data_IF_085090117998
#
_entry.id   IF_085090117998
#
_cell.length_a   1.000
_cell.length_b   1.000
_cell.length_c   1.000
_cell.angle_alpha   90.00
_cell.angle_beta   90.00
_cell.angle_gamma   90.00
#
_symmetry.space_group_name_H-M   'P 1'
#
loop_
_entity.id
_entity.type
_entity.pdbx_description
1 polymer ?
#
# COMPACT_ATOMS: atom_id res chain seq x y z
N UNK A 1 -19.48 -23.68 -16.12
CA UNK A 1 -20.70 -23.24 -15.88
C UNK A 1 -21.04 -21.84 -16.24
N UNK A 2 -21.74 -21.42 -17.27
CA UNK A 2 -22.02 -19.89 -17.81
C UNK A 2 -23.53 -19.30 -16.78
N UNK A 3 -22.92 -18.51 -16.28
CA UNK A 3 -23.59 -17.07 -15.39
C UNK A 3 -23.95 -16.27 -16.54
N UNK A 4 -25.18 -16.23 -16.63
CA UNK A 4 -26.07 -15.13 -17.50
C UNK A 4 -25.72 -13.60 -17.19
N UNK A 5 -25.04 -13.25 -18.12
CA UNK A 5 -24.66 -11.73 -18.00
C UNK A 5 -25.40 -10.43 -17.71
N UNK A 6 -26.94 -11.70 -18.39
CA UNK A 6 -27.96 -10.37 -18.44
C UNK A 6 -28.60 -10.54 -16.35
N UNK A 7 -28.49 -11.34 -15.95
CA UNK A 7 -28.68 -10.82 -14.59
C UNK A 7 -27.69 -10.26 -13.34
N UNK A 8 -26.51 -10.13 -13.94
CA UNK A 8 -25.56 -9.34 -13.40
C UNK A 8 -26.19 -8.00 -13.42
N UNK A 9 -26.23 -7.43 -15.24
CA UNK A 9 -26.58 -6.46 -15.61
C UNK A 9 -27.67 -5.94 -15.12
N UNK A 10 -28.98 -6.44 -15.01
CA UNK A 10 -30.34 -6.70 -13.91
C UNK A 10 -30.05 -6.03 -12.20
N UNK A 11 -29.04 -6.72 -11.82
CA UNK A 11 -28.71 -6.22 -10.60
C UNK A 11 -28.18 -4.89 -10.57
N UNK A 12 -27.26 -4.85 -11.70
CA UNK A 12 -25.99 -3.79 -11.42
C UNK A 12 -27.24 -2.22 -11.91
N UNK A 13 -28.19 -2.33 -12.32
CA UNK A 13 -29.17 -1.09 -12.63
C UNK A 13 -30.24 -0.83 -11.87
N UNK A 14 -30.80 -2.36 -10.77
CA UNK A 14 -31.43 -1.90 -9.50
C UNK A 14 -30.59 -1.46 -8.55
N UNK A 15 -29.62 -1.44 -8.25
CA UNK A 15 -28.44 -1.10 -7.17
C UNK A 15 -28.49 0.31 -7.65
N UNK A 16 -28.12 0.91 -8.62
CA UNK A 16 -28.09 2.47 -9.35
C UNK A 16 -29.03 3.25 -9.09
N UNK A 17 -30.32 2.21 -9.25
CA UNK A 17 -32.16 3.03 -9.13
C UNK A 17 -32.22 3.19 -7.73
N UNK A 18 -31.75 2.32 -6.74
CA UNK A 18 -31.90 2.59 -5.32
C UNK A 18 -30.99 3.31 -4.53
N UNK A 19 -29.97 3.83 -4.98
CA UNK A 19 -28.95 4.68 -4.45
C UNK A 19 -29.38 6.23 -5.15
N UNK A 20 -30.05 6.24 -6.24
CA UNK A 20 -30.14 7.64 -6.79
C UNK A 20 -31.58 8.14 -6.21
N UNK A 21 -32.36 7.04 -5.70
CA UNK A 21 -33.61 7.47 -5.09
C UNK A 21 -33.58 7.75 -3.81
N UNK A 22 -32.10 7.05 -3.08
CA UNK A 22 -32.28 7.45 -1.83
C UNK A 22 -31.51 8.80 -1.43
N UNK A 23 -30.50 9.17 -2.91
CA UNK A 23 -30.17 10.37 -2.75
C UNK A 23 -31.30 11.45 -2.79
N UNK A 24 -32.43 11.29 -3.67
CA UNK A 24 -33.23 12.24 -4.04
C UNK A 24 -34.32 12.08 -2.93
N UNK A 25 -34.66 11.16 -1.84
CA UNK A 25 -34.87 11.71 -0.31
C UNK A 25 -34.05 12.10 0.18
N UNK A 26 -32.90 11.53 0.45
CA UNK A 26 -31.56 13.11 1.25
C UNK A 26 -31.97 14.23 0.98
N UNK A 27 -31.97 14.74 -0.44
CA UNK A 27 -32.06 16.01 -0.67
C UNK A 27 -33.10 16.54 -0.54
N UNK A 28 -34.18 16.24 -0.85
CA UNK A 28 -35.58 16.66 -0.26
C UNK A 28 -35.78 16.52 1.15
N UNK A 29 -35.16 15.73 2.38
CA UNK A 29 -35.33 16.12 3.67
C UNK A 29 -34.59 17.54 4.57
N UNK A 30 -33.17 17.58 3.46
CA UNK A 30 -32.45 18.46 3.71
C UNK A 30 -33.29 20.01 3.32
N UNK A 31 -33.65 20.05 1.76
CA UNK A 31 -34.85 21.05 1.59
C UNK A 31 -35.90 21.24 2.53
N UNK A 32 -36.77 20.15 3.38
CA UNK A 32 -37.90 20.83 4.03
C UNK A 32 -37.40 21.87 5.53
N UNK A 33 -35.93 21.08 5.74
CA UNK A 33 -35.43 22.01 7.33
C UNK A 33 -34.82 23.48 6.66
N UNK A 34 -35.23 24.25 5.29
CA UNK A 34 -34.65 25.39 5.00
C UNK A 34 -35.76 25.86 4.84
N UNK A 35 -36.85 25.19 4.78
CA UNK A 35 -37.86 26.37 4.40
C UNK A 35 -38.64 26.83 5.51
N UNK A 36 -38.67 26.09 6.70
CA UNK A 36 -39.49 26.21 8.11
C UNK A 36 -39.04 27.21 9.17
N UNK A 37 -37.67 27.45 8.18
CA UNK A 37 -36.57 28.50 9.40
C UNK A 37 -37.35 30.04 8.83
N UNK A 38 -38.22 30.49 8.08
CA UNK A 38 -38.48 31.90 7.40
C UNK A 38 -39.79 32.37 6.98
N UNK A 39 -40.74 32.33 7.95
CA UNK A 39 -41.96 32.69 8.11
C UNK A 39 -42.66 32.55 9.29
N UNK A 40 -42.57 33.92 10.01
CA UNK A 40 -43.29 34.55 10.98
C UNK A 40 -42.93 35.86 11.70
N UNK A 41 -42.43 36.81 11.72
CA UNK A 41 -42.28 38.00 12.64
C UNK A 41 -43.03 38.96 12.02
N UNK A 42 -44.10 39.53 12.47
CA UNK A 42 -45.01 40.86 12.18
C UNK A 42 -46.24 41.19 13.39
N UNK A 43 -45.55 41.89 14.48
CA UNK A 43 -46.24 43.10 15.07
C UNK A 43 -47.28 43.04 15.97
N UNK A 44 -47.48 43.24 17.29
CA UNK A 44 -48.20 44.33 18.22
C UNK A 44 -49.37 43.49 19.23
N UNK A 45 -49.70 43.33 19.90
CA UNK A 45 -50.93 44.30 21.09
C UNK A 45 -51.37 43.05 22.19
N UNK A 46 -51.19 43.67 23.23
CA UNK A 46 -51.77 43.23 24.58
C UNK A 46 -52.10 41.74 25.18
N UNK A 47 -51.77 41.41 25.71
CA UNK A 47 -52.33 40.87 27.21
C UNK A 47 -51.41 40.37 28.30
N UNK A 48 -51.17 40.71 29.63
CA UNK A 48 -50.86 40.23 30.64
C UNK A 48 -51.43 38.70 31.16
N UNK A 49 -50.23 37.66 30.82
CA UNK A 49 -50.62 36.43 32.56
C UNK A 49 -49.94 35.42 31.97
N UNK A 50 -49.25 34.98 33.09
CA UNK A 50 -48.71 33.83 33.73
C UNK A 50 -47.58 33.10 33.70
N UNK A 51 -46.64 33.62 34.57
CA UNK A 51 -45.52 33.15 34.70
C UNK A 51 -44.78 31.78 35.22
N UNK A 52 -46.01 30.28 34.84
CA UNK A 52 -45.33 29.61 34.79
C UNK A 52 -44.92 28.52 33.53
N UNK A 53 -44.64 29.00 32.59
CA UNK A 53 -44.06 28.15 31.48
C UNK A 53 -42.78 28.23 31.49
N UNK A 54 -41.91 29.21 32.06
CA UNK A 54 -41.03 29.54 32.10
C UNK A 54 -39.53 28.15 32.48
N UNK A 55 -39.82 27.86 33.47
CA UNK A 55 -39.32 27.16 34.06
C UNK A 55 -39.40 25.68 33.54
N UNK A 56 -40.68 25.59 32.98
CA UNK A 56 -40.20 24.30 32.22
C UNK A 56 -39.59 23.69 30.92
N UNK A 57 -39.37 25.43 30.07
CA UNK A 57 -38.73 25.17 29.44
C UNK A 57 -37.15 25.49 29.24
N UNK A 58 -36.70 26.20 30.31
CA UNK A 58 -35.10 26.26 31.19
C UNK A 58 -35.07 24.52 31.31
N UNK A 59 -35.55 23.66 32.23
CA UNK A 59 -35.26 22.46 32.26
C UNK A 59 -35.16 21.44 30.95
N UNK A 60 -36.29 21.69 29.97
CA UNK A 60 -35.94 21.15 28.93
C UNK A 60 -34.46 21.35 27.83
N UNK A 61 -34.46 23.01 27.57
CA UNK A 61 -33.09 23.29 27.43
C UNK A 61 -31.34 22.60 28.04
N UNK A 62 -31.72 22.53 29.03
CA UNK A 62 -30.64 22.08 29.96
C UNK A 62 -30.37 20.50 29.72
N UNK A 63 -31.60 19.66 29.36
CA UNK A 63 -31.09 18.28 29.40
C UNK A 63 -30.83 18.29 28.11
N UNK A 64 -31.55 19.49 26.88
CA UNK A 64 -30.70 18.54 25.65
C UNK A 64 -29.38 19.14 25.38
N UNK A 65 -29.00 20.12 26.03
CA UNK A 65 -27.46 20.64 26.07
C UNK A 65 -26.38 19.57 26.52
N UNK A 66 -26.88 18.75 27.91
CA UNK A 66 -26.39 17.82 28.49
C UNK A 66 -26.09 16.41 27.50
N UNK A 67 -27.50 16.10 26.92
CA UNK A 67 -27.57 15.04 26.03
C UNK A 67 -26.66 15.03 24.55
N UNK A 68 -26.84 16.69 24.38
CA UNK A 68 -25.56 16.92 23.07
C UNK A 68 -23.83 16.68 23.64
N UNK A 69 -23.98 16.99 24.42
CA UNK A 69 -22.11 17.34 25.19
C UNK A 69 -22.08 15.56 25.27
N UNK A 70 -22.73 15.03 26.22
CA UNK A 70 -22.62 13.53 26.15
C UNK A 70 -22.14 12.86 24.91
N UNK A 71 -23.22 12.97 24.08
CA UNK A 71 -22.98 12.65 22.74
C UNK A 71 -21.72 12.70 21.76
N UNK A 72 -21.24 14.07 21.80
CA UNK A 72 -20.30 14.80 21.75
C UNK A 72 -18.63 13.94 22.04
N UNK A 73 -19.02 13.71 23.60
CA UNK A 73 -17.60 13.65 24.49
C UNK A 73 -17.77 11.75 23.89
N UNK A 74 -18.71 11.19 23.60
CA UNK A 74 -18.97 9.37 23.02
C UNK A 74 -18.19 9.65 21.86
N UNK A 75 -18.75 10.36 20.84
CA UNK A 75 -18.12 10.85 19.43
C UNK A 75 -17.03 11.19 19.49
N UNK A 76 -16.10 11.43 20.00
CA UNK A 76 -14.99 11.65 20.32
C UNK A 76 -14.00 10.89 20.91
N UNK A 77 -14.22 10.08 21.83
CA UNK A 77 -13.75 8.91 22.32
C UNK A 77 -13.70 7.39 21.15
N UNK A 78 -14.90 7.50 20.80
CA UNK A 78 -15.06 6.23 19.65
C UNK A 78 -14.26 6.83 18.31
N UNK A 79 -13.37 8.06 17.80
CA UNK A 79 -13.18 8.74 17.21
C UNK A 79 -11.67 8.65 17.34
N UNK A 80 -11.17 8.64 18.52
CA UNK A 80 -9.72 8.44 19.12
C UNK A 80 -9.37 6.82 19.36
N UNK A 81 -10.60 5.99 19.87
CA UNK A 81 -10.35 4.37 19.40
C UNK A 81 -10.36 4.04 18.42
N UNK A 82 -10.90 5.11 17.13
CA UNK A 82 -11.01 4.32 16.16
C UNK A 82 -9.65 4.31 15.04
N UNK A 83 -9.26 5.74 15.52
CA UNK A 83 -7.75 6.23 14.90
C UNK A 83 -6.94 5.85 15.86
N UNK A 84 -6.75 4.89 17.13
CA UNK A 84 -5.29 4.28 17.76
C UNK A 84 -5.54 3.13 16.85
N UNK A 85 -6.77 2.32 16.38
CA UNK A 85 -7.01 1.14 16.49
C UNK A 85 -6.83 0.56 14.68
N UNK A 86 -6.92 2.01 14.26
CA UNK A 86 -6.55 2.03 12.61
C UNK A 86 -5.06 2.30 12.58
N UNK A 87 -4.35 3.29 13.35
CA UNK A 87 -3.21 3.60 13.19
C UNK A 87 -2.39 2.35 13.69
N UNK A 88 -2.34 1.00 14.59
CA UNK A 88 -2.20 -0.05 14.51
C UNK A 88 -2.43 -1.08 13.81
N UNK A 89 -3.34 -0.77 12.73
CA UNK A 89 -3.66 -1.41 11.49
C UNK A 89 -2.85 -1.66 10.26
N UNK A 90 -2.14 0.21 10.22
CA UNK A 90 -1.20 0.48 8.75
C UNK A 90 0.04 0.71 9.38
N UNK A 91 0.31 -0.57 9.66
CA UNK A 91 2.07 -0.64 9.25
C UNK A 91 2.12 0.00 7.62
N UNK A 92 2.59 0.87 7.10
CA UNK A 92 2.76 1.70 6.43
C UNK A 92 2.74 0.92 4.55
N UNK A 93 1.86 0.72 4.21
CA UNK A 93 1.85 -0.37 3.05
C UNK A 93 3.25 -0.68 2.33
N UNK A 94 3.40 0.20 2.06
CA UNK A 94 5.13 0.54 1.70
C UNK A 94 6.17 -0.17 2.16
N UNK A 95 6.46 -0.47 4.07
CA UNK A 95 6.84 -0.58 4.68
C UNK A 95 6.55 -2.10 5.20
N UNK A 96 5.74 -2.71 4.26
CA UNK A 96 5.58 -4.37 4.47
C UNK A 96 6.82 -5.27 4.30
N UNK A 97 7.16 -5.90 5.47
CA UNK A 97 8.04 -6.69 5.53
C UNK A 97 7.95 -8.11 4.92
N UNK A 98 8.18 -8.56 3.48
CA UNK A 98 7.93 -9.91 2.91
C UNK A 98 9.46 -10.87 3.11
N UNK A 99 9.42 -11.89 4.12
CA UNK A 99 10.80 -12.44 3.64
C UNK A 99 10.05 -13.95 4.28
N UNK A 100 10.71 -14.82 4.47
CA UNK A 100 10.55 -16.47 5.21
C UNK A 100 10.15 -16.40 6.50
N UNK A 101 10.10 -15.43 7.31
CA UNK A 101 9.29 -15.32 8.45
C UNK A 101 7.64 -14.31 8.19
N UNK A 102 8.08 -13.60 7.28
CA UNK A 102 6.82 -12.58 7.12
C UNK A 102 6.07 -13.06 5.53
N UNK A 103 5.61 -13.92 5.54
CA UNK A 103 4.65 -14.36 4.09
C UNK A 103 3.65 -13.53 4.02
N UNK A 104 3.53 -13.36 2.58
CA UNK A 104 2.39 -12.77 2.29
C UNK A 104 0.82 -13.71 2.44
N UNK A 105 -0.20 -12.73 2.56
CA UNK A 105 -1.33 -13.52 2.72
C UNK A 105 -1.46 -14.35 1.46
N UNK A 106 -1.65 -15.68 1.22
CA UNK A 106 -2.34 -16.58 -0.03
C UNK A 106 -3.22 -15.59 -0.93
N UNK A 107 -3.91 -14.64 -0.71
CA UNK A 107 -4.99 -14.05 -1.52
C UNK A 107 -4.16 -12.87 -1.53
N UNK A 108 -2.91 -12.47 -1.36
CA UNK A 108 -2.69 -10.71 -1.72
C UNK A 108 -2.93 -10.67 -2.98
N UNK A 109 -3.12 -9.82 -3.47
CA UNK A 109 -2.69 -9.22 -4.76
C UNK A 109 -3.07 -7.31 -4.68
N UNK A 110 -1.91 -6.90 -5.16
CA UNK A 110 -1.64 -5.61 -5.13
C UNK A 110 -3.12 -4.77 -6.65
N UNK A 111 -3.07 -3.95 -6.48
CA UNK A 111 -3.87 -3.06 -7.35
C UNK A 111 -2.16 -3.00 -8.48
N UNK A 112 -2.32 -3.50 -9.94
CA UNK A 112 -1.06 -2.86 -10.97
C UNK A 112 -1.32 -2.02 -11.76
N UNK A 113 -0.42 -1.15 -12.34
CA UNK A 113 0.29 0.01 -13.36
C UNK A 113 1.32 -0.73 -13.75
N UNK A 114 1.30 -0.28 -15.37
CA UNK A 114 2.27 -0.50 -16.50
C UNK A 114 3.37 0.12 -16.03
N UNK A 115 4.46 -0.19 -16.26
CA UNK A 115 6.03 0.57 -16.00
C UNK A 115 6.20 1.20 -17.05
N UNK A 116 7.27 -0.01 -17.63
CA UNK A 116 7.68 0.11 -19.01
C UNK A 116 7.67 -1.44 -19.55
N UNK A 117 7.22 -1.84 -21.37
CA UNK A 117 7.58 -2.51 -22.01
C UNK A 117 6.73 -3.77 -21.23
N UNK A 118 5.52 -3.75 -20.53
CA UNK A 118 4.67 -4.80 -20.29
C UNK A 118 4.88 -5.49 -18.75
N UNK A 119 6.45 -4.69 -18.15
CA UNK A 119 6.17 -4.65 -16.46
C UNK A 119 5.57 -3.86 -15.68
N UNK A 120 4.93 -4.26 -15.10
CA UNK A 120 3.70 -4.05 -13.76
C UNK A 120 4.79 -4.07 -12.71
N UNK A 121 4.60 -3.08 -11.60
CA UNK A 121 4.38 -2.57 -10.58
C UNK A 121 2.93 -2.19 -9.64
N UNK A 122 2.94 -2.15 -8.07
CA UNK A 122 2.02 -1.56 -7.53
C UNK A 122 1.31 0.24 -7.86
N UNK A 123 0.57 -0.02 -8.07
CA UNK A 123 0.11 1.25 -8.79
C UNK A 123 -0.34 2.53 -8.37
N UNK A 124 0.56 2.24 -6.68
CA UNK A 124 0.79 3.52 -5.94
C UNK A 124 2.20 3.70 -5.67
N UNK A 125 2.99 2.93 -6.48
CA UNK A 125 4.19 3.29 -6.49
C UNK A 125 5.14 3.12 -7.92
N UNK A 126 4.15 2.91 -9.05
CA UNK A 126 4.58 2.85 -10.26
C UNK A 126 5.06 3.50 -10.90
N UNK A 127 4.38 5.12 -10.38
CA UNK A 127 5.49 6.46 -11.22
C UNK A 127 6.70 6.86 -10.38
N UNK A 128 6.79 6.52 -8.91
CA UNK A 128 8.27 6.34 -8.40
C UNK A 128 9.23 5.48 -9.45
N UNK A 129 8.51 4.68 -9.81
CA UNK A 129 9.82 3.60 -10.60
C UNK A 129 10.05 4.73 -11.68
N UNK A 130 9.07 4.73 -12.66
CA UNK A 130 9.06 5.53 -14.37
C UNK A 130 9.58 6.55 -13.50
N UNK A 131 9.49 8.01 -12.64
CA UNK A 131 10.97 8.97 -12.04
C UNK A 131 12.23 8.55 -12.47
N UNK A 132 12.42 7.50 -12.10
CA UNK A 132 13.60 6.70 -11.26
C UNK A 132 14.73 6.34 -12.49
N UNK A 133 13.86 5.76 -13.70
CA UNK A 133 14.52 4.91 -14.45
C UNK A 133 14.68 6.58 -15.91
N UNK A 134 14.01 7.53 -15.79
CA UNK A 134 13.75 8.34 -16.29
C UNK A 134 14.99 8.80 -16.52
N UNK A 135 15.36 9.29 -14.80
CA UNK A 135 16.29 10.22 -14.24
C UNK A 135 17.63 9.48 -14.83
N UNK A 136 17.77 8.43 -14.67
CA UNK A 136 18.81 7.83 -14.99
C UNK A 136 19.43 7.84 -16.32
N UNK A 137 18.15 8.03 -17.14
CA UNK A 137 18.23 8.08 -18.59
C UNK A 137 18.81 9.44 -18.87
N UNK A 138 18.26 10.39 -18.43
CA UNK A 138 18.99 11.88 -18.46
C UNK A 138 20.53 12.19 -18.15
N UNK A 139 20.61 11.13 -17.17
CA UNK A 139 22.19 11.09 -16.47
C UNK A 139 23.07 10.48 -17.81
N UNK A 140 22.07 9.90 -18.71
CA UNK A 140 23.04 9.19 -19.81
C UNK A 140 23.51 8.14 -20.46
N UNK A 141 22.37 7.20 -19.32
CA UNK A 141 22.90 5.76 -18.32
C UNK A 141 21.10 4.85 -19.53
N UNK A 142 21.78 3.77 -19.09
CA UNK A 142 20.64 3.13 -19.93
C UNK A 142 19.67 1.72 -19.35
N UNK A 143 19.64 2.41 -18.24
CA UNK A 143 18.69 1.10 -17.01
C UNK A 143 17.95 0.22 -18.02
N UNK A 144 17.31 -0.74 -17.73
CA UNK A 144 15.94 -1.99 -17.80
C UNK A 144 15.69 -2.71 -16.96
N UNK A 145 14.38 -2.97 -16.68
CA UNK A 145 13.40 -3.69 -16.05
C UNK A 145 14.21 -4.94 -16.53
N UNK A 146 14.34 -6.38 -15.74
CA UNK A 146 14.51 -7.48 -15.76
C UNK A 146 13.11 -8.66 -15.67
N UNK A 147 13.24 -7.96 -14.04
CA UNK A 147 11.35 -8.62 -13.09
C UNK A 147 11.23 -7.69 -12.51
N UNK A 148 10.28 -7.48 -12.34
CA UNK A 148 9.35 -6.64 -11.55
C UNK A 148 8.02 -7.33 -10.75
N UNK A 149 6.84 -6.76 -10.47
CA UNK A 149 5.73 -7.59 -9.92
C UNK A 149 5.43 -9.46 -10.66
N UNK A 150 5.59 -9.98 -9.84
CA UNK A 150 5.60 -11.29 -10.29
C UNK A 150 4.19 -12.47 -9.44
N UNK A 151 3.61 -13.36 -10.36
CA UNK A 151 2.59 -13.73 -9.32
C UNK A 151 3.33 -14.95 -8.58
N UNK A 152 2.59 -15.91 -7.47
CA UNK A 152 3.33 -17.03 -6.50
C UNK A 152 3.65 -17.93 -7.53
N UNK A 153 2.78 -18.09 -8.53
CA UNK A 153 2.98 -19.14 -9.80
C UNK A 153 3.76 -19.07 -10.16
N UNK A 154 4.10 -18.04 -10.61
CA UNK A 154 5.75 -17.13 -11.35
C UNK A 154 6.78 -17.81 -10.72
N UNK A 155 6.96 -17.39 -9.46
CA UNK A 155 7.93 -17.16 -8.27
C UNK A 155 7.87 -18.86 -7.86
N UNK A 156 6.72 -19.60 -8.20
CA UNK A 156 6.96 -21.09 -7.78
C UNK A 156 7.63 -21.56 -8.77
N UNK A 157 7.75 -20.92 -10.29
CA UNK A 157 7.91 -21.64 -11.40
C UNK A 157 9.43 -21.27 -11.46
N UNK A 158 9.77 -20.56 -11.15
CA UNK A 158 11.58 -19.74 -10.88
C UNK A 158 12.34 -20.46 -10.01
N UNK A 159 11.63 -20.47 -8.63
CA UNK A 159 11.99 -21.34 -7.68
C UNK A 159 12.94 -22.71 -7.79
N UNK A 160 11.58 -23.47 -8.43
CA UNK A 160 11.48 -24.83 -8.90
C UNK A 160 12.66 -25.12 -9.82
N UNK A 161 12.44 -24.28 -10.86
CA UNK A 161 13.56 -24.25 -12.11
C UNK A 161 15.13 -23.74 -11.32
N UNK A 162 15.42 -23.02 -10.66
CA UNK A 162 16.78 -22.70 -10.05
C UNK A 162 16.75 -24.28 -9.40
N UNK A 163 16.18 -24.45 -8.56
CA UNK A 163 16.61 -25.61 -7.54
C UNK A 163 17.34 -27.01 -8.31
N UNK A 164 16.06 -27.10 -9.65
CA UNK A 164 16.30 -28.23 -10.74
C UNK A 164 17.86 -28.12 -11.26
N UNK A 165 18.32 -26.77 -11.38
CA UNK A 165 19.37 -26.39 -11.76
C UNK A 165 20.79 -26.78 -10.92
N UNK A 166 20.57 -27.07 -9.86
CA UNK A 166 21.21 -27.48 -8.68
C UNK A 166 21.40 -28.63 -8.75
N UNK A 167 20.25 -29.38 -8.64
CA UNK A 167 20.53 -30.88 -8.65
C UNK A 167 21.18 -30.99 -9.44
N UNK A 168 20.68 -30.82 -11.17
CA UNK A 168 21.53 -31.38 -12.17
C UNK A 168 22.94 -30.65 -12.36
N UNK A 169 23.38 -30.20 -11.56
CA UNK A 169 24.48 -29.83 -11.09
C UNK A 169 25.31 -31.13 -10.17
N UNK A 170 24.74 -31.71 -9.71
CA UNK A 170 24.72 -32.72 -8.61
C UNK A 170 24.77 -32.49 -7.00
N UNK A 171 23.93 -31.50 -6.49
CA UNK A 171 23.13 -31.16 -5.14
C UNK A 171 22.46 -32.18 -5.33
N UNK A 172 22.10 -32.44 -3.30
CA UNK A 172 21.31 -33.50 -3.60
C UNK A 172 19.64 -32.36 -2.58
N UNK A 173 18.71 -32.79 -2.76
CA UNK A 173 17.39 -31.89 -2.90
C UNK A 173 17.72 -30.82 -1.77
N UNK A 174 18.43 -31.38 -0.52
CA UNK A 174 18.37 -30.50 0.12
C UNK A 174 19.45 -29.51 0.28
N UNK A 175 20.48 -29.84 -0.36
CA UNK A 175 21.28 -28.78 -0.69
C UNK A 175 20.88 -28.03 -1.71
N UNK A 176 20.36 -28.23 -2.84
CA UNK A 176 19.40 -27.55 -3.67
C UNK A 176 18.54 -26.56 -3.21
N UNK A 177 17.89 -27.11 -2.48
CA UNK A 177 16.77 -26.05 -1.86
C UNK A 177 17.44 -24.68 -0.73
N UNK A 178 18.81 -25.05 -0.21
CA UNK A 178 19.03 -24.52 0.45
C UNK A 178 19.98 -23.45 -0.47
N UNK A 179 20.69 -23.65 -1.38
CA UNK A 179 21.09 -23.38 -1.99
C UNK A 179 20.09 -21.88 -3.01
N UNK A 180 19.64 -22.57 -3.35
CA UNK A 180 18.19 -21.85 -4.14
C UNK A 180 17.66 -20.60 -2.93
N UNK A 181 17.80 -20.90 -2.12
CA UNK A 181 16.92 -20.28 -1.28
C UNK A 181 18.42 -19.04 -0.52
N UNK A 182 18.97 -18.89 -1.05
CA UNK A 182 20.37 -17.79 -0.76
C UNK A 182 19.82 -16.55 -1.75
N UNK A 183 18.79 -16.83 -2.98
CA UNK A 183 19.10 -15.83 -3.92
C UNK A 183 18.06 -15.70 -4.73
N UNK A 184 16.77 -16.70 -5.03
CA UNK A 184 15.68 -16.98 -4.93
C UNK A 184 14.30 -16.83 -3.46
N UNK A 185 13.84 -15.80 -3.19
CA UNK A 185 12.94 -16.56 -2.04
C UNK A 185 11.64 -17.10 -2.10
N UNK A 186 10.87 -17.48 -1.25
CA UNK A 186 11.13 -18.70 -1.69
C UNK A 186 9.37 -18.35 -1.55
N UNK A 187 8.01 -19.30 -2.61
CA UNK A 187 7.10 -18.42 -3.33
C UNK A 187 5.83 -18.13 -1.92
N UNK A 188 5.66 -16.82 -2.16
CA UNK A 188 4.68 -16.37 -1.15
C UNK A 188 5.96 -15.69 0.01
N UNK A 189 6.92 -15.67 -0.03
CA UNK A 189 7.96 -14.56 0.36
C UNK A 189 9.14 -13.88 -0.59
N UNK A 190 8.99 -13.51 -1.83
CA UNK A 190 9.48 -12.93 -2.85
C UNK A 190 8.61 -11.53 -2.34
N UNK A 191 9.26 -9.76 -2.44
CA UNK A 191 8.72 -8.63 -2.32
C UNK A 191 8.53 -8.34 -3.73
N UNK A 192 8.87 -9.31 -4.97
CA UNK A 192 8.23 -8.98 -6.72
C UNK A 192 6.45 -9.51 -6.48
N UNK A 193 6.02 -10.38 -5.38
CA UNK A 193 4.88 -11.08 -4.91
C UNK A 193 4.09 -9.94 -4.39
N UNK A 194 4.59 -9.21 -3.82
CA UNK A 194 4.49 -7.60 -3.04
C UNK A 194 4.07 -6.77 -4.39
N UNK A 195 4.92 -6.37 -5.34
CA UNK A 195 4.82 -5.88 -6.53
C UNK A 195 5.67 -4.49 -5.91
N UNK A 196 6.50 -4.81 -4.73
CA UNK A 196 7.12 -3.44 -4.60
C UNK A 196 8.80 -3.40 -4.78
N UNK A 197 8.91 -4.77 -5.92
CA UNK A 197 10.61 -5.08 -6.09
C UNK A 197 10.69 -4.74 -7.56
N UNK A 198 11.58 -4.23 -7.91
CA UNK A 198 12.10 -4.46 -9.23
C UNK A 198 13.35 -4.46 -9.38
N UNK A 199 14.07 -5.89 -11.02
CA UNK A 199 15.39 -6.00 -10.86
C UNK A 199 15.45 -5.06 -11.89
N UNK A 200 16.46 -4.31 -11.92
CA UNK A 200 17.25 -3.35 -13.04
C UNK A 200 18.28 -3.54 -13.21
N UNK A 201 19.03 -4.08 -14.48
CA UNK A 201 19.78 -4.03 -15.30
C UNK A 201 20.52 -2.78 -15.86
N UNK A 202 21.56 -3.28 -16.51
CA UNK A 202 22.57 -2.58 -16.96
C UNK A 202 21.57 -2.70 -18.94
N UNK A 203 21.54 -2.07 -19.87
CA UNK A 203 21.28 -2.56 -21.29
C UNK A 203 22.51 -3.10 -22.07
N UNK A 204 23.79 -2.96 -21.43
CA UNK A 204 24.84 -3.85 -22.03
C UNK A 204 25.17 -4.62 -20.91
N UNK A 205 24.54 -5.14 -20.07
CA UNK A 205 24.83 -6.22 -19.49
C UNK A 205 23.83 -6.63 -18.25
N UNK A 206 23.19 -7.96 -19.43
CA UNK A 206 21.83 -8.22 -18.47
C UNK A 206 21.51 -9.23 -17.57
N UNK A 207 23.00 -9.55 -16.93
CA UNK A 207 23.16 -10.84 -16.48
C UNK A 207 22.58 -10.49 -14.72
N UNK A 208 22.32 -11.39 -13.70
CA UNK A 208 22.56 -11.31 -12.50
C UNK A 208 23.47 -12.02 -11.85
N UNK A 209 24.47 -11.40 -11.78
CA UNK A 209 25.83 -11.68 -10.97
C UNK A 209 26.62 -10.14 -10.76
N UNK A 210 27.46 -11.15 -9.77
CA UNK A 210 28.06 -9.68 -9.25
C UNK A 210 28.85 -8.99 -9.72
N UNK A 211 29.41 -9.03 -11.19
CA UNK A 211 29.97 -7.95 -12.39
C UNK A 211 28.86 -7.08 -12.56
N UNK A 212 27.70 -7.03 -11.93
CA UNK A 212 26.31 -6.16 -12.56
C UNK A 212 26.82 -4.89 -11.47
N UNK A 213 27.24 -4.93 -10.33
CA UNK A 213 27.79 -3.97 -9.54
C UNK A 213 28.58 -3.31 -10.08
N UNK A 214 29.36 -4.05 -11.28
CA UNK A 214 30.71 -2.66 -11.68
C UNK A 214 30.13 -1.96 -12.77
N UNK A 215 28.35 -2.06 -13.30
CA UNK A 215 27.72 -1.53 -14.00
C UNK A 215 27.49 0.39 -13.69
N UNK A 216 27.69 1.29 -15.06
CA UNK A 216 27.49 2.99 -14.45
C UNK A 216 26.03 2.88 -13.87
N UNK A 217 25.28 2.10 -14.65
CA UNK A 217 24.12 2.04 -14.41
C UNK A 217 23.70 1.53 -12.59
N UNK A 218 24.07 0.40 -11.93
CA UNK A 218 23.77 -0.10 -10.98
C UNK A 218 24.49 1.07 -9.67
N UNK A 219 25.76 1.19 -10.14
CA UNK A 219 26.02 2.52 -8.99
C UNK A 219 25.34 3.44 -9.23
N UNK A 220 25.00 4.47 -10.27
CA UNK A 220 24.42 5.61 -10.46
C UNK A 220 22.78 4.96 -9.37
N UNK A 221 22.12 3.61 -9.70
CA UNK A 221 20.99 3.66 -9.13
C UNK A 221 21.26 3.78 -7.30
N UNK A 222 22.26 2.49 -6.55
CA UNK A 222 22.20 2.70 -5.66
C UNK A 222 23.08 4.32 -4.96
N UNK A 223 23.56 5.17 -5.37
CA UNK A 223 23.79 6.08 -5.56
C UNK A 223 22.48 7.52 -5.29
N UNK A 224 21.57 6.90 -6.09
CA UNK A 224 20.26 7.61 -6.47
C UNK A 224 18.86 6.76 -6.01
N UNK A 225 18.81 5.57 -5.72
CA UNK A 225 17.50 5.14 -5.95
C UNK A 225 16.24 5.78 -4.79
N UNK A 226 16.81 6.42 -3.34
CA UNK A 226 16.25 6.88 -2.41
C UNK A 226 15.33 8.11 -2.62
N UNK A 227 15.98 9.43 -3.90
CA UNK A 227 15.21 10.18 -4.07
C UNK A 227 13.98 10.08 -4.63
N UNK A 228 13.82 8.89 -4.94
CA UNK A 228 12.55 8.17 -5.78
C UNK A 228 11.78 7.24 -4.71
N UNK A 229 12.50 6.85 -3.25
CA UNK A 229 11.69 5.95 -2.32
C UNK A 229 11.63 4.52 -2.78
N UNK A 230 13.34 4.03 -3.46
CA UNK A 230 13.76 3.09 -3.45
C UNK A 230 14.60 2.73 -2.10
N UNK A 231 15.23 1.43 -2.10
CA UNK A 231 16.21 1.20 -1.70
C UNK A 231 17.15 0.16 -2.31
N UNK A 232 18.45 -0.32 -1.91
CA UNK A 232 19.22 -0.99 -2.70
C UNK A 232 18.61 -2.60 -1.86
N UNK A 233 17.81 -3.25 -1.79
CA UNK A 233 17.27 -4.34 -0.88
C UNK A 233 17.88 -5.04 0.15
N UNK A 234 19.34 -5.78 -0.79
CA UNK A 234 20.40 -6.69 -0.19
C UNK A 234 21.53 -5.98 -0.31
N UNK A 235 22.06 -5.13 0.07
CA UNK A 235 23.29 -4.75 0.18
C UNK A 235 24.33 -5.46 0.41
N UNK A 236 25.55 -5.40 0.54
CA UNK A 236 26.59 -5.93 0.54
C UNK A 236 27.05 -6.48 1.98
N UNK A 237 27.39 -7.62 2.72
CA UNK A 237 28.11 -7.46 4.01
C UNK A 237 26.40 -7.93 5.12
N UNK A 238 25.36 -8.06 4.26
CA UNK A 238 23.62 -7.99 5.28
C UNK A 238 23.04 -9.26 4.81
N UNK A 239 23.72 -9.94 4.63
CA UNK A 239 23.39 -11.57 4.47
C UNK A 239 22.50 -12.25 5.69
N UNK A 240 23.17 -11.40 6.75
CA UNK A 240 22.51 -12.31 8.60
C UNK A 240 21.79 -11.71 8.45
N UNK A 241 21.16 -10.89 8.05
CA UNK A 241 19.71 -9.93 8.66
C UNK A 241 18.83 -9.59 7.04
N UNK A 242 18.88 -10.01 5.83
CA UNK A 242 18.18 -10.03 5.02
C UNK A 242 17.86 -11.93 4.17
N UNK A 243 19.11 -12.83 5.08
CA UNK A 243 18.92 -13.91 4.45
C UNK A 243 19.60 -14.33 2.73
N UNK A 244 19.09 -12.92 2.60
CA UNK A 244 19.66 -12.74 0.70
C UNK A 244 21.04 -12.81 0.32
N UNK A 245 21.71 -12.82 -0.89
CA UNK A 245 22.78 -12.60 -1.11
C UNK A 245 22.81 -11.34 -1.80
N UNK A 246 24.08 -10.35 -1.21
CA UNK A 246 24.04 -9.14 -2.31
C UNK A 246 23.41 -10.00 -3.65
N UNK A 247 22.64 -8.74 -4.07
CA UNK A 247 21.92 -8.34 -4.86
C UNK A 247 21.83 -6.52 -5.59
N UNK A 248 22.72 -6.45 -6.22
CA UNK A 248 22.98 -4.88 -7.14
C UNK A 248 22.10 -4.30 -8.22
N UNK A 249 21.31 -4.99 -8.42
CA UNK A 249 19.60 -5.19 -9.25
C UNK A 249 18.54 -5.15 -8.38
N UNK A 250 18.65 -5.51 -7.07
CA UNK A 250 17.13 -5.65 -6.29
C UNK A 250 16.74 -4.18 -5.92
N UNK A 251 15.65 -3.47 -6.35
CA UNK A 251 15.51 -2.11 -5.52
C UNK A 251 13.79 -2.54 -4.84
N UNK A 252 13.83 -2.16 -4.12
CA UNK A 252 12.60 -1.98 -3.21
C UNK A 252 11.89 -0.82 -3.23
N UNK A 253 10.65 -0.60 -3.05
CA UNK A 253 10.11 0.85 -2.74
C UNK A 253 9.63 0.37 -1.39
N UNK A 254 10.09 1.69 -0.75
CA UNK A 254 9.76 2.06 1.04
C UNK A 254 9.33 3.60 1.21
N UNK A 255 9.10 4.40 0.24
CA UNK A 255 8.68 6.08 0.05
C UNK A 255 10.08 6.84 0.26
N UNK A 256 9.94 7.68 -0.62
CA UNK A 256 11.46 8.54 -0.20
C UNK A 256 11.56 9.18 1.24
N UNK A 257 10.67 9.48 2.06
CA UNK A 257 11.20 9.88 3.34
C UNK A 257 12.27 8.41 3.93
N UNK A 258 11.33 7.22 4.47
CA UNK A 258 12.00 6.00 4.90
C UNK A 258 13.24 5.54 3.81
N UNK A 259 13.34 5.47 2.72
CA UNK A 259 14.56 5.23 1.76
C UNK A 259 15.09 5.87 2.21
N UNK A 260 15.40 7.50 2.18
CA UNK A 260 16.46 8.36 2.44
C UNK A 260 16.92 7.61 4.09
N UNK A 261 16.36 7.60 5.00
CA UNK A 261 16.76 7.12 6.12
C UNK A 261 17.52 6.00 6.54
N UNK A 262 17.10 5.27 5.70
CA UNK A 262 17.52 3.75 4.93
C UNK A 262 18.64 4.08 4.70
N UNK A 263 18.67 4.76 3.58
CA UNK A 263 20.11 4.49 2.59
C UNK A 263 21.27 5.08 3.37
N UNK A 264 20.54 6.63 4.32
CA UNK A 264 21.70 7.51 5.19
C UNK A 264 22.42 6.58 6.26
N UNK A 265 21.35 5.79 7.01
CA UNK A 265 22.05 5.06 8.15
C UNK A 265 22.58 3.76 7.66
N UNK A 266 22.72 3.36 6.51
CA UNK A 266 23.63 2.11 5.95
C UNK A 266 22.75 0.64 6.63
N UNK A 267 21.27 0.51 7.22
CA UNK A 267 20.53 -0.30 7.58
C UNK A 267 20.00 -1.25 6.65
N UNK A 268 19.37 -2.61 6.49
CA UNK A 268 18.06 -3.07 5.64
C UNK A 268 16.73 -2.73 6.79
N UNK A 269 16.08 -3.07 5.62
CA UNK A 269 14.66 -2.76 5.96
C UNK A 269 14.14 -3.56 7.49
N UNK A 270 14.96 -4.56 7.60
CA UNK A 270 14.72 -5.56 8.95
C UNK A 270 15.11 -4.66 10.08
N UNK A 271 16.26 -4.49 10.04
CA UNK A 271 16.95 -3.26 11.18
C UNK A 271 16.16 -1.87 11.37
N UNK A 272 15.69 -1.49 9.86
CA UNK A 272 15.09 0.04 10.46
C UNK A 272 13.27 -0.24 11.11
N UNK A 273 12.74 -1.32 11.07
CA UNK A 273 11.17 -2.24 11.36
C UNK A 273 11.81 -2.88 13.00
N UNK A 274 13.08 -2.85 13.40
CA UNK A 274 13.38 -3.73 14.51
C UNK A 274 12.62 -5.06 14.34
N UNK A 275 12.80 -5.61 13.35
CA UNK A 275 12.92 -7.05 12.76
C UNK A 275 13.94 -7.87 12.58
N UNK A 276 13.67 -9.11 13.03
CA UNK A 276 14.29 -10.52 12.53
C UNK A 276 14.24 -11.34 11.10
N UNK A 277 15.43 -11.45 11.09
CA UNK A 277 15.02 -12.73 9.74
C UNK A 277 15.61 -14.18 10.01
#
# INVERSE_FOLDING_TARGET
>A
MWIDDEALARKDRNQKRKFEMLKKIAITLAGIALVAGLVAGGAVGIFVGKRTEAKAVDAKVAKAVKESEAKAAKQSSDKEEKNAVDEEKKKEWNLTLVNNTHPLDENYQPELAEVENGYTFDARAAESLKEMLAAAREAGLSPQICSAYRTIEEQKAIYNQTMQEWIDQGMTYLEAFEETGKSVAYPGTSEHELGLAADIVSSSYGMLDEAQADTEEAKWLEENCYKYGFILRYPPDKISETGIIYESWHYRYVGKEDAKKIMDSGVTLEEYLGETY
#
